data_IF_024804795768
#
_entry.id   IF_024804795768
#
_cell.length_a   1.000
_cell.length_b   1.000
_cell.length_c   1.000
_cell.angle_alpha   90.00
_cell.angle_beta   90.00
_cell.angle_gamma   90.00
#
_symmetry.space_group_name_H-M   'P 1'
#
loop_
_entity.id
_entity.type
_entity.pdbx_description
1 polymer ?
#
# COMPACT_ATOMS: atom_id res chain seq x y z
N UNK A 1 -49.50 11.56 -9.53
CA UNK A 1 -47.40 11.61 -9.82
C UNK A 1 -47.49 11.74 -8.39
N UNK A 2 -47.44 10.98 -7.18
CA UNK A 2 -46.57 10.94 -6.53
C UNK A 2 -45.18 11.64 -6.16
N UNK A 3 -44.84 12.62 -5.17
CA UNK A 3 -43.27 13.10 -5.26
C UNK A 3 -42.70 12.44 -4.65
N UNK A 4 -41.64 11.97 -4.66
CA UNK A 4 -40.63 11.42 -3.98
C UNK A 4 -40.05 12.38 -2.61
N UNK A 5 -39.75 12.47 -2.01
CA UNK A 5 -39.04 13.50 -0.59
C UNK A 5 -38.19 12.54 -0.23
N UNK A 6 -37.06 12.71 -0.87
CA UNK A 6 -35.87 12.49 -0.64
C UNK A 6 -34.89 13.86 0.70
N UNK A 7 -34.82 12.76 2.12
CA UNK A 7 -34.41 13.43 3.07
C UNK A 7 -33.20 13.36 3.20
N UNK A 8 -32.07 13.64 2.42
CA UNK A 8 -30.54 13.85 2.98
C UNK A 8 -30.05 13.93 4.29
N UNK A 9 -30.56 13.23 5.15
CA UNK A 9 -29.53 13.21 6.66
C UNK A 9 -27.91 13.49 6.07
N UNK A 10 -27.73 14.89 6.04
CA UNK A 10 -26.36 15.64 6.17
C UNK A 10 -26.07 15.08 7.90
N UNK A 11 -25.27 14.18 8.04
CA UNK A 11 -24.91 13.92 9.40
C UNK A 11 -23.71 15.19 9.71
N UNK A 12 -24.17 15.55 10.74
CA UNK A 12 -24.05 17.01 11.04
C UNK A 12 -22.22 16.77 11.81
N UNK A 13 -21.02 16.49 10.94
CA UNK A 13 -19.75 16.74 11.38
C UNK A 13 -19.32 18.09 12.20
N UNK A 14 -19.71 17.59 13.46
CA UNK A 14 -19.13 19.45 14.56
C UNK A 14 -17.56 19.56 14.05
N UNK A 15 -17.10 20.15 13.55
CA UNK A 15 -15.85 20.74 12.69
C UNK A 15 -15.51 21.81 13.90
N UNK A 16 -15.13 21.37 14.88
CA UNK A 16 -14.65 21.98 16.26
C UNK A 16 -13.14 22.49 15.70
N UNK A 17 -12.34 23.68 15.34
CA UNK A 17 -11.17 23.81 15.36
C UNK A 17 -9.95 23.04 16.18
N UNK A 18 -9.48 21.97 16.03
CA UNK A 18 -8.57 21.31 16.12
C UNK A 18 -8.09 20.16 15.70
N UNK A 19 -7.07 19.99 15.13
CA UNK A 19 -7.03 18.49 14.03
C UNK A 19 -6.49 17.47 15.28
N UNK A 20 -7.70 16.74 15.20
CA UNK A 20 -7.65 15.99 16.07
C UNK A 20 -6.76 14.89 15.26
N UNK A 21 -5.57 14.31 16.07
CA UNK A 21 -4.65 13.84 15.73
C UNK A 21 -5.78 12.24 16.34
N UNK A 22 -5.61 11.53 15.43
CA UNK A 22 -6.70 10.24 15.49
C UNK A 22 -5.16 9.79 16.10
N UNK A 23 -6.26 8.49 16.75
CA UNK A 23 -5.47 7.15 16.81
C UNK A 23 -5.43 6.54 15.11
N UNK A 24 -4.56 5.51 15.07
CA UNK A 24 -4.54 4.34 14.02
C UNK A 24 -6.23 3.57 14.10
N UNK A 25 -6.72 3.78 12.89
CA UNK A 25 -8.24 3.54 12.74
C UNK A 25 -7.92 1.93 11.22
N UNK A 26 -9.07 1.58 11.49
CA UNK A 26 -8.70 0.26 10.58
C UNK A 26 -9.12 1.56 8.55
N UNK A 27 -8.35 1.35 7.39
CA UNK A 27 -9.20 1.36 6.53
C UNK A 27 -10.38 1.19 5.84
N UNK A 28 -10.99 2.02 5.38
CA UNK A 28 -12.59 1.84 4.57
C UNK A 28 -12.76 2.31 3.16
N UNK A 29 -13.83 2.19 3.02
CA UNK A 29 -14.32 2.11 1.45
C UNK A 29 -13.73 3.72 0.83
N UNK A 30 -13.66 4.50 1.43
CA UNK A 30 -13.01 5.72 1.01
C UNK A 30 -11.65 5.92 0.67
N UNK A 31 -10.85 5.16 1.04
CA UNK A 31 -9.58 4.50 0.83
C UNK A 31 -9.49 3.94 -0.46
N UNK A 32 -10.03 3.11 -1.14
CA UNK A 32 -9.93 2.24 -1.97
C UNK A 32 -8.58 2.97 -3.41
N UNK A 33 -9.03 4.20 -3.58
CA UNK A 33 -7.88 4.56 -4.42
C UNK A 33 -6.90 4.82 -4.27
N UNK A 34 -6.79 5.22 -2.91
CA UNK A 34 -5.34 5.35 -2.13
C UNK A 34 -4.66 4.02 -1.75
N UNK A 35 -5.57 3.15 -1.44
CA UNK A 35 -4.64 1.66 -1.00
C UNK A 35 -4.50 1.12 -2.64
N UNK A 36 -5.12 1.19 -3.82
CA UNK A 36 -4.65 1.20 -5.07
C UNK A 36 -3.15 1.28 -5.24
N UNK A 37 -3.04 2.65 -5.11
CA UNK A 37 -1.74 3.46 -5.60
C UNK A 37 -0.55 3.13 -4.49
N UNK A 38 -1.01 2.60 -2.81
CA UNK A 38 0.03 2.21 -2.10
C UNK A 38 0.08 0.90 -2.50
N UNK A 39 -0.59 -0.22 -2.85
CA UNK A 39 0.17 -1.36 -3.55
C UNK A 39 0.73 -1.59 -4.62
N UNK A 40 0.19 -0.53 -5.46
CA UNK A 40 1.55 -0.55 -6.79
C UNK A 40 2.78 0.10 -6.50
N UNK A 41 2.98 1.24 -5.42
CA UNK A 41 4.00 1.73 -5.05
C UNK A 41 4.90 1.13 -4.52
N UNK A 42 4.31 0.19 -3.19
CA UNK A 42 4.44 -0.71 -2.46
C UNK A 42 5.22 -2.24 -3.30
N UNK A 43 4.61 -2.34 -4.21
CA UNK A 43 5.27 -3.64 -5.16
C UNK A 43 5.98 -3.37 -5.87
N UNK A 44 6.05 -2.02 -6.40
CA UNK A 44 7.14 -1.46 -7.66
C UNK A 44 8.51 -1.63 -6.49
N UNK A 45 8.68 -0.69 -5.52
CA UNK A 45 9.15 -0.49 -4.87
C UNK A 45 10.52 -1.82 -4.01
N UNK A 46 9.47 -2.77 -4.11
CA UNK A 46 9.84 -4.35 -3.35
C UNK A 46 10.70 -5.23 -4.32
N UNK A 47 9.60 -4.53 -5.98
CA UNK A 47 10.62 -5.08 -7.10
C UNK A 47 12.36 -4.71 -7.51
N UNK A 48 12.36 -3.31 -7.19
CA UNK A 48 13.19 -2.47 -7.73
C UNK A 48 14.19 -2.82 -6.84
N UNK A 49 13.96 -3.01 -5.54
CA UNK A 49 15.00 -3.76 -4.71
C UNK A 49 15.66 -4.91 -4.74
N UNK A 50 14.66 -5.87 -5.86
CA UNK A 50 15.50 -7.10 -6.42
C UNK A 50 16.68 -7.13 -7.49
N UNK A 51 17.82 -7.58 -7.01
CA UNK A 51 19.02 -7.90 -8.21
C UNK A 51 19.02 -9.44 -8.40
N UNK A 52 18.95 -9.15 -9.66
CA UNK A 52 18.78 -10.78 -10.15
C UNK A 52 19.98 -11.30 -10.86
N UNK A 53 20.04 -12.72 -10.62
CA UNK A 53 21.16 -13.09 -11.36
C UNK A 53 21.56 -13.54 -12.53
N UNK A 54 22.95 -13.81 -12.72
CA UNK A 54 22.47 -14.17 -14.38
C UNK A 54 21.41 -15.04 -15.52
N UNK A 55 20.37 -14.84 -16.11
CA UNK A 55 19.62 -15.94 -16.35
C UNK A 55 18.49 -15.87 -15.80
N UNK A 56 18.16 -15.22 -14.59
CA UNK A 56 17.19 -15.18 -13.93
C UNK A 56 16.83 -14.45 -13.91
N UNK A 57 15.22 -14.13 -13.96
CA UNK A 57 14.29 -13.20 -13.20
C UNK A 57 13.18 -13.22 -12.27
N UNK A 58 13.55 -12.15 -11.00
CA UNK A 58 12.08 -12.16 -10.43
C UNK A 58 11.33 -11.44 -10.00
N UNK A 59 10.29 -11.88 -10.08
CA UNK A 59 8.81 -11.52 -9.91
C UNK A 59 8.41 -11.40 -8.74
N UNK A 60 8.15 -10.06 -7.86
CA UNK A 60 7.10 -9.56 -6.97
C UNK A 60 6.08 -9.65 -7.15
N UNK A 61 5.54 -10.21 -6.24
CA UNK A 61 3.85 -10.10 -5.34
C UNK A 61 3.46 -9.39 -4.56
N UNK A 62 2.66 -8.86 -3.98
CA UNK A 62 2.06 -8.71 -3.08
C UNK A 62 0.73 -9.22 -2.62
N UNK A 63 0.50 -10.08 -1.49
CA UNK A 63 -0.47 -10.66 -1.31
C UNK A 63 -0.76 -9.66 0.59
N UNK A 64 -2.22 -10.24 0.90
CA UNK A 64 -2.54 -9.50 1.65
C UNK A 64 -2.49 -8.27 2.58
N UNK A 65 -2.29 -7.10 1.60
CA UNK A 65 -2.46 -5.50 1.90
C UNK A 65 -3.25 -5.36 2.90
N UNK A 66 -2.72 -5.01 4.32
CA UNK A 66 -3.55 -4.40 5.29
C UNK A 66 -2.97 -3.16 5.75
N UNK A 67 -4.20 -2.37 5.84
CA UNK A 67 -3.14 -0.20 6.21
C UNK A 67 -4.33 -0.11 7.25
N UNK A 68 -3.88 0.41 7.94
CA UNK A 68 -4.32 1.16 8.85
C UNK A 68 -3.59 2.84 8.58
N UNK A 69 -5.30 4.02 8.42
CA UNK A 69 -4.85 5.10 8.38
C UNK A 69 -5.13 6.12 10.09
N UNK A 70 -4.58 7.36 9.96
CA UNK A 70 -3.96 8.24 10.89
C UNK A 70 -4.45 9.57 10.13
N UNK A 71 -5.51 10.71 10.69
CA UNK A 71 -5.33 11.86 10.50
C UNK A 71 -4.59 12.64 10.95
N UNK A 72 -3.68 13.22 10.56
CA UNK A 72 -2.44 14.35 10.68
C UNK A 72 -3.26 15.31 10.32
N UNK A 73 -1.37 16.40 9.59
CA UNK A 73 -1.35 16.83 8.40
C UNK A 73 -1.69 16.41 7.40
N UNK A 74 -2.74 16.06 7.28
CA UNK A 74 -2.93 15.03 6.13
C UNK A 74 -3.26 13.12 6.31
N UNK A 75 -3.77 12.43 5.43
CA UNK A 75 -3.78 10.91 6.04
C UNK A 75 -2.73 10.10 5.68
N UNK A 76 -2.13 9.97 7.17
CA UNK A 76 -0.88 8.42 7.12
C UNK A 76 -1.40 7.37 6.75
N UNK A 77 -0.73 6.54 5.87
CA UNK A 77 -1.29 4.92 5.73
C UNK A 77 0.05 3.93 6.85
N UNK A 78 0.10 3.13 7.17
CA UNK A 78 0.33 2.26 8.20
C UNK A 78 0.40 0.72 7.72
N UNK A 79 1.02 0.25 6.61
CA UNK A 79 0.85 -0.87 5.58
C UNK A 79 1.64 -1.97 6.43
N UNK A 80 0.94 -3.51 6.26
CA UNK A 80 1.76 -4.66 6.19
C UNK A 80 1.30 -5.46 5.49
N UNK A 81 1.91 -5.71 4.56
CA UNK A 81 1.97 -7.03 3.45
C UNK A 81 2.89 -8.41 3.24
N UNK A 82 2.18 -9.32 3.29
CA UNK A 82 3.58 -10.25 2.61
C UNK A 82 4.03 -10.51 1.34
N UNK A 83 5.08 -10.54 1.41
CA UNK A 83 5.68 -9.85 -0.21
C UNK A 83 6.46 -11.39 -0.45
N UNK A 84 6.08 -12.16 -1.86
CA UNK A 84 6.47 -13.08 -2.41
C UNK A 84 7.31 -12.97 -3.52
N UNK A 85 8.37 -13.68 -3.65
CA UNK A 85 9.43 -13.73 -4.80
C UNK A 85 9.88 -15.09 -5.22
N UNK A 86 8.65 -14.43 -6.60
CA UNK A 86 9.26 -16.06 -7.31
C UNK A 86 10.33 -15.52 -8.50
N UNK A 87 11.55 -16.11 -8.61
CA UNK A 87 12.54 -16.29 -9.58
C UNK A 87 12.45 -17.58 -10.32
N UNK A 88 12.48 -17.01 -11.54
CA UNK A 88 12.55 -18.31 -13.35
C UNK A 88 13.54 -17.60 -13.67
N UNK A 89 14.12 -18.84 -13.73
CA UNK A 89 15.22 -18.78 -15.41
C UNK A 89 15.11 -18.98 -16.62
N UNK A 90 15.74 -18.03 -17.32
CA UNK A 90 15.26 -17.15 -18.89
C UNK A 90 15.72 -18.18 -19.37
N UNK A 91 17.12 -18.88 -18.85
CA UNK A 91 18.20 -19.55 -19.80
C UNK A 91 17.13 -21.02 -20.43
N UNK A 92 17.72 -21.89 -21.08
CA UNK A 92 17.68 -23.21 -21.32
C UNK A 92 17.26 -24.56 -20.18
N UNK A 93 16.46 -25.34 -19.71
CA UNK A 93 16.20 -26.17 -18.70
C UNK A 93 17.31 -26.54 -18.15
N UNK A 94 18.35 -26.91 -19.23
CA UNK A 94 19.78 -27.71 -18.89
C UNK A 94 20.43 -26.91 -18.19
N UNK A 95 20.66 -25.68 -17.95
CA UNK A 95 20.96 -24.84 -17.24
C UNK A 95 20.54 -23.64 -16.34
N UNK A 96 19.56 -24.62 -16.14
CA UNK A 96 18.79 -24.01 -14.72
C UNK A 96 18.98 -24.72 -13.74
N UNK A 97 18.62 -24.06 -12.22
CA UNK A 97 18.21 -24.92 -11.17
C UNK A 97 16.70 -24.43 -10.93
N UNK A 98 16.19 -24.79 -9.96
CA UNK A 98 15.25 -24.65 -9.38
C UNK A 98 15.31 -23.66 -8.18
N UNK A 99 15.07 -22.38 -7.81
CA UNK A 99 15.03 -21.62 -6.97
C UNK A 99 13.99 -21.56 -6.02
N UNK A 100 14.14 -21.53 -4.87
CA UNK A 100 12.81 -21.96 -3.74
C UNK A 100 12.56 -20.52 -3.87
N UNK A 101 11.14 -21.17 -3.71
CA UNK A 101 9.86 -19.54 -3.40
C UNK A 101 10.41 -18.54 -2.11
N UNK A 102 10.66 -17.44 -1.92
CA UNK A 102 10.95 -16.91 -1.00
C UNK A 102 9.85 -16.08 -0.42
N UNK A 103 9.18 -15.62 0.93
CA UNK A 103 8.33 -14.73 1.32
C UNK A 103 8.75 -13.95 2.25
N UNK A 104 8.46 -12.84 2.59
CA UNK A 104 8.69 -11.77 3.95
C UNK A 104 7.64 -11.16 4.26
N UNK A 105 7.25 -10.85 5.12
CA UNK A 105 6.29 -9.82 5.95
C UNK A 105 7.12 -8.19 5.68
N UNK A 106 6.45 -7.69 5.21
CA UNK A 106 6.91 -6.24 5.29
C UNK A 106 5.54 -5.38 5.16
N UNK A 107 6.72 -4.06 6.09
CA UNK A 107 5.61 -3.09 6.75
C UNK A 107 6.51 -1.52 6.00
N UNK A 108 5.39 -0.95 5.30
CA UNK A 108 6.01 0.59 4.67
C UNK A 108 4.80 1.50 5.24
N UNK A 109 5.14 2.58 5.13
CA UNK A 109 4.41 3.92 5.94
C UNK A 109 3.95 4.71 4.68
N UNK A 110 3.02 5.38 4.55
CA UNK A 110 2.94 6.37 3.05
C UNK A 110 2.36 7.48 4.28
N UNK A 111 2.28 8.80 3.20
CA UNK A 111 1.78 9.68 3.68
C UNK A 111 1.04 10.73 2.44
N UNK A 112 -0.29 10.99 2.53
CA UNK A 112 -1.31 11.90 1.51
C UNK A 112 -1.19 13.18 2.28
N UNK A 113 -0.64 14.62 1.49
CA UNK A 113 -0.65 15.60 2.21
C UNK A 113 -2.36 16.28 2.15
N UNK A 114 -2.17 17.17 3.11
CA UNK A 114 -3.56 18.31 2.34
C UNK A 114 -3.24 19.15 0.82
N UNK A 115 -4.28 18.69 -0.09
CA UNK A 115 -4.47 19.40 -1.13
C UNK A 115 -4.85 18.72 -2.31
N UNK A 116 -5.61 19.89 -3.13
CA UNK A 116 -6.52 19.35 -4.14
C UNK A 116 -5.46 18.17 -5.05
N UNK A 117 -4.69 18.41 -5.13
CA UNK A 117 -2.98 18.23 -6.08
C UNK A 117 -2.20 16.98 -5.61
N UNK A 118 -2.35 17.07 -3.77
CA UNK A 118 -1.63 15.94 -3.34
C UNK A 118 -1.66 14.44 -3.76
N UNK A 119 0.01 13.62 -3.41
CA UNK A 119 -0.01 13.23 -4.15
C UNK A 119 0.28 11.85 -2.70
N UNK A 120 -0.02 10.70 -2.66
CA UNK A 120 0.56 9.77 -1.99
C UNK A 120 2.33 9.79 -2.41
N UNK A 121 3.03 9.37 -1.12
CA UNK A 121 3.98 9.56 -0.52
C UNK A 121 4.88 8.35 -0.15
N UNK A 122 5.60 7.91 0.39
CA UNK A 122 6.15 6.78 1.20
C UNK A 122 6.55 8.35 2.15
N UNK A 123 6.76 7.75 3.03
CA UNK A 123 7.42 8.36 4.89
C UNK A 123 8.91 8.22 4.68
N UNK A 124 9.54 8.93 5.64
CA UNK A 124 10.66 8.72 6.09
C UNK A 124 11.34 7.14 5.75
N UNK A 125 12.44 7.82 4.72
CA UNK A 125 13.38 6.68 4.04
C UNK A 125 12.59 6.01 2.61
N UNK A 126 11.65 5.77 2.41
CA UNK A 126 10.85 5.36 1.27
C UNK A 126 11.00 3.84 1.18
N UNK A 127 11.38 3.45 2.08
CA UNK A 127 12.05 1.62 2.11
C UNK A 127 11.42 1.01 3.00
N UNK A 128 10.49 -0.07 2.46
CA UNK A 128 9.72 -0.98 3.13
C UNK A 128 10.74 -1.78 4.58
N UNK A 129 10.55 -1.98 5.72
CA UNK A 129 10.95 -2.95 6.54
C UNK A 129 10.34 -4.27 6.73
N UNK A 130 11.13 -5.22 5.93
CA UNK A 130 10.88 -6.60 5.83
C UNK A 130 11.54 -7.40 6.94
N UNK A 131 10.55 -8.37 7.41
CA UNK A 131 10.86 -9.25 8.72
C UNK A 131 10.46 -10.69 7.53
N UNK A 132 11.78 -11.68 7.47
CA UNK A 132 11.78 -12.82 6.90
C UNK A 132 11.29 -13.60 7.76
#
# INVERSE_FOLDING_TARGET
>A
MKRFIVIFLFGLVVVRGGVLLGGEEDTDASDEENLKQIKQMFQQTMQDAVTDEDGYETKVTLKDLECKRQVVAGTRYNCESKVNYETVCKKPSSECEEKPKRSSTCKASFWLPLGEDAKLQYTDDGKPSCVA
#
